data_IF_075669930719
#
_entry.id   IF_075669930719
#
_cell.length_a   1.000
_cell.length_b   1.000
_cell.length_c   1.000
_cell.angle_alpha   90.00
_cell.angle_beta   90.00
_cell.angle_gamma   90.00
#
_symmetry.space_group_name_H-M   'P 1'
#
loop_
_entity.id
_entity.type
_entity.pdbx_description
1 polymer ?
#
# COMPACT_ATOMS: atom_id res chain seq x y z
N UNK A 1 -16.40 5.69 4.92
CA UNK A 1 -15.09 6.34 5.51
C UNK A 1 -14.16 6.29 4.15
N UNK A 2 -13.78 7.61 3.85
CA UNK A 2 -12.36 7.23 2.79
C UNK A 2 -11.15 8.75 3.62
N UNK A 3 -10.48 8.43 3.14
CA UNK A 3 -9.33 9.44 3.14
C UNK A 3 -9.22 10.49 1.69
N UNK A 4 -9.63 11.72 2.13
CA UNK A 4 -9.18 12.44 0.83
C UNK A 4 -8.07 13.65 1.15
N UNK A 5 -7.33 14.01 0.16
CA UNK A 5 -5.65 14.63 0.42
C UNK A 5 -6.19 15.32 -1.12
N UNK A 6 -6.05 16.52 -1.20
CA UNK A 6 -5.98 17.65 -2.23
C UNK A 6 -4.99 18.76 -2.27
N UNK A 7 -4.29 18.59 -3.52
CA UNK A 7 -3.24 19.28 -3.67
C UNK A 7 -2.35 19.53 -2.80
N UNK A 8 -1.49 18.16 -2.09
CA UNK A 8 -0.46 18.20 -1.30
C UNK A 8 0.81 18.16 -1.83
N UNK A 9 1.57 19.33 -1.59
CA UNK A 9 2.92 19.63 -1.45
C UNK A 9 4.15 19.48 -0.51
N UNK A 10 5.33 18.89 -0.80
CA UNK A 10 6.41 19.18 0.58
C UNK A 10 7.41 19.56 -0.12
N UNK A 11 8.09 20.35 0.21
CA UNK A 11 9.70 20.81 -0.55
C UNK A 11 10.16 20.40 1.37
N UNK A 12 11.42 19.70 0.96
CA UNK A 12 12.24 20.18 2.38
C UNK A 12 13.24 21.26 2.25
N UNK A 13 13.81 21.79 2.90
CA UNK A 13 14.96 22.49 3.29
C UNK A 13 16.17 22.64 2.52
N UNK A 14 16.67 21.49 2.17
CA UNK A 14 17.53 21.29 1.05
C UNK A 14 16.68 21.25 -0.59
N UNK A 15 15.54 21.90 -0.39
CA UNK A 15 15.57 22.01 -1.51
C UNK A 15 14.93 20.76 -2.41
N UNK A 16 14.84 19.60 -2.15
CA UNK A 16 13.98 18.65 -2.46
C UNK A 16 12.39 18.91 -2.69
N UNK A 17 11.78 18.70 -3.68
CA UNK A 17 10.55 18.79 -3.76
C UNK A 17 9.93 16.98 -3.60
N UNK A 18 10.12 16.70 -2.34
CA UNK A 18 9.22 15.09 -2.19
C UNK A 18 8.01 14.78 -2.84
N UNK A 19 6.89 15.83 -2.60
CA UNK A 19 5.31 15.74 -3.00
C UNK A 19 5.07 17.26 -3.75
N UNK A 20 4.45 17.07 -5.10
CA UNK A 20 3.86 17.74 -5.68
C UNK A 20 2.32 17.35 -6.11
N UNK A 21 1.42 18.88 -5.88
CA UNK A 21 -0.01 18.69 -6.01
C UNK A 21 -0.62 16.86 -6.16
N UNK A 22 -0.36 16.58 -4.89
CA UNK A 22 -0.96 14.75 -4.59
C UNK A 22 -2.52 15.33 -4.58
N UNK A 23 -3.24 14.20 -5.48
CA UNK A 23 -4.51 14.35 -5.40
C UNK A 23 -4.67 12.96 -5.37
N UNK A 24 -5.68 12.73 -4.46
CA UNK A 24 -5.71 11.19 -4.43
C UNK A 24 -6.95 11.00 -3.45
N UNK A 25 -7.45 9.76 -3.54
CA UNK A 25 -9.03 9.32 -2.71
C UNK A 25 -8.75 8.10 -2.25
N UNK A 26 -8.83 8.01 -0.84
CA UNK A 26 -8.85 6.67 -0.88
C UNK A 26 -9.87 6.01 -0.03
N UNK A 27 -10.34 5.37 -0.59
CA UNK A 27 -11.67 4.63 0.14
C UNK A 27 -11.12 3.36 1.62
N UNK A 28 -11.80 3.16 1.93
CA UNK A 28 -12.29 2.11 3.25
C UNK A 28 -11.99 0.89 2.52
N UNK A 29 -11.01 -0.11 2.64
CA UNK A 29 -10.21 -1.14 2.36
C UNK A 29 -8.84 -1.51 2.63
N UNK A 30 -8.19 -2.39 1.97
CA UNK A 30 -7.02 -2.09 1.11
C UNK A 30 -6.12 -1.45 -0.08
N UNK A 31 -5.65 -0.13 -0.11
CA UNK A 31 -5.24 0.46 -0.88
C UNK A 31 -3.44 0.80 -1.00
N UNK A 32 -2.50 0.15 -1.87
CA UNK A 32 -1.75 0.24 -2.49
C UNK A 32 -0.68 1.57 -3.25
N UNK A 33 0.10 1.78 -2.03
CA UNK A 33 0.87 2.89 -2.09
C UNK A 33 2.02 2.44 -3.46
N UNK A 34 2.43 2.49 -4.74
CA UNK A 34 3.43 1.64 -5.25
C UNK A 34 4.30 2.63 -5.45
N UNK A 35 5.51 2.50 -5.98
CA UNK A 35 6.68 3.75 -6.55
C UNK A 35 8.00 3.08 -5.87
N UNK A 36 9.34 3.76 -6.53
CA UNK A 36 10.57 3.43 -6.38
C UNK A 36 10.84 4.14 -4.98
N UNK A 37 12.35 4.29 -4.32
CA UNK A 37 12.76 4.36 -3.42
C UNK A 37 12.88 6.13 -3.67
N UNK A 38 12.60 6.63 -2.58
CA UNK A 38 12.83 8.41 -3.10
C UNK A 38 11.65 8.70 -3.90
N UNK A 39 10.41 8.15 -4.23
CA UNK A 39 9.60 8.53 -5.11
C UNK A 39 8.89 9.32 -4.15
N UNK A 40 8.57 9.54 -3.00
CA UNK A 40 7.87 10.39 -2.06
C UNK A 40 6.32 9.61 -0.91
N UNK A 41 6.87 8.04 -1.07
CA UNK A 41 6.02 7.54 0.06
C UNK A 41 6.02 7.72 1.10
N UNK A 42 7.37 7.40 1.65
CA UNK A 42 7.70 7.97 3.08
C UNK A 42 7.23 9.45 3.80
N UNK A 43 7.79 10.25 2.81
CA UNK A 43 6.96 11.24 2.80
C UNK A 43 5.21 11.82 2.85
N UNK A 44 4.55 10.86 2.58
CA UNK A 44 3.25 11.37 2.42
C UNK A 44 2.37 10.50 3.23
N UNK A 45 3.14 9.13 4.01
CA UNK A 45 2.91 8.33 4.66
C UNK A 45 2.97 9.28 6.26
N UNK A 46 4.35 10.08 6.23
CA UNK A 46 4.59 10.40 7.64
C UNK A 46 3.87 11.72 7.82
N UNK A 47 3.17 12.41 6.43
CA UNK A 47 2.19 14.44 6.64
C UNK A 47 1.08 13.53 6.91
N UNK A 48 0.31 12.02 6.81
CA UNK A 48 -0.88 11.42 6.46
C UNK A 48 -0.65 11.16 8.19
N UNK A 49 0.33 10.50 8.76
CA UNK A 49 0.54 10.03 10.32
C UNK A 49 0.70 11.77 10.94
N UNK A 50 0.42 12.64 10.51
CA UNK A 50 0.46 13.35 11.66
C UNK A 50 2.32 14.01 11.83
N UNK A 51 3.09 13.30 11.43
CA UNK A 51 4.76 13.51 12.03
C UNK A 51 5.53 14.82 11.22
N UNK A 52 4.82 15.15 10.31
CA UNK A 52 5.60 16.09 9.36
C UNK A 52 4.31 16.79 8.70
N UNK A 53 4.79 18.32 8.83
CA UNK A 53 3.63 19.25 7.76
C UNK A 53 3.76 19.25 6.45
N UNK A 54 3.00 19.24 5.70
CA UNK A 54 3.25 19.57 4.10
C UNK A 54 3.35 21.03 4.34
N UNK A 55 3.63 21.76 3.50
CA UNK A 55 3.91 23.08 2.65
C UNK A 55 2.43 23.67 2.05
N UNK A 56 1.55 22.94 1.21
CA UNK A 56 0.47 23.26 1.10
C UNK A 56 -0.48 21.88 0.68
N UNK A 57 -1.94 22.39 0.95
CA UNK A 57 -3.08 21.05 0.93
C UNK A 57 -3.51 21.27 1.85
N UNK A 58 -4.64 19.97 1.91
CA UNK A 58 -5.30 19.39 3.01
C UNK A 58 -5.46 17.72 2.94
N UNK A 59 -5.70 17.34 4.11
CA UNK A 59 -5.97 16.00 4.69
C UNK A 59 -7.38 15.75 5.02
N UNK A 60 -8.09 15.12 4.89
CA UNK A 60 -9.75 14.61 5.43
C UNK A 60 -9.59 13.10 5.49
N UNK A 61 -9.91 12.83 6.74
CA UNK A 61 -10.51 11.44 6.94
C UNK A 61 -12.18 11.77 7.52
N UNK A 62 -12.89 10.71 6.42
CA UNK A 62 -14.28 10.81 7.03
C UNK A 62 -14.99 10.37 5.80
N UNK A 63 -16.52 10.25 6.03
CA UNK A 63 -17.52 10.01 5.35
C UNK A 63 -17.27 10.84 3.84
N UNK A 64 -17.82 10.13 2.33
CA UNK A 64 -17.53 11.08 1.23
C UNK A 64 -18.26 12.45 1.52
N UNK A 65 -20.06 12.22 1.97
CA UNK A 65 -20.65 13.20 2.02
C UNK A 65 -20.57 14.40 3.15
N UNK A 66 -19.35 13.92 3.59
CA UNK A 66 -18.75 14.80 5.39
C UNK A 66 -18.29 16.03 4.94
N UNK A 67 -19.44 17.41 5.11
CA UNK A 67 -18.66 18.56 4.82
C UNK A 67 -17.58 19.06 5.75
N UNK A 68 -16.77 20.01 5.69
CA UNK A 68 -15.62 20.12 6.20
C UNK A 68 -16.20 20.65 8.09
N UNK A 69 -15.89 20.24 8.99
CA UNK A 69 -16.26 20.79 10.47
C UNK A 69 -17.89 19.79 10.44
N UNK A 70 -18.35 18.95 10.19
CA UNK A 70 -19.01 17.47 10.36
C UNK A 70 -18.67 16.58 11.43
N UNK A 71 -19.08 16.69 12.64
CA UNK A 71 -18.58 15.28 13.07
C UNK A 71 -17.75 14.22 12.70
N UNK A 72 -18.61 13.78 11.36
CA UNK A 72 -17.55 12.66 10.99
C UNK A 72 -16.42 13.13 10.27
N UNK A 73 -15.98 13.63 9.95
CA UNK A 73 -14.68 14.37 9.08
C UNK A 73 -13.71 15.02 10.36
N UNK A 74 -12.57 14.39 9.96
CA UNK A 74 -11.51 14.85 10.69
C UNK A 74 -10.55 15.42 9.80
N UNK A 75 -9.89 16.83 10.10
CA UNK A 75 -8.74 17.35 9.50
C UNK A 75 -8.20 17.28 9.88
N UNK A 76 -6.78 16.57 9.16
CA UNK A 76 -6.01 15.25 9.45
C UNK A 76 -4.52 16.34 9.79
N UNK A 77 -4.17 17.79 8.92
CA UNK A 77 -3.28 18.71 9.50
C UNK A 77 -3.60 19.19 10.80
N UNK A 78 -4.68 19.44 11.19
CA UNK A 78 -5.00 20.66 12.26
C UNK A 78 -5.78 19.93 13.25
N UNK A 79 -6.51 18.96 13.24
CA UNK A 79 -7.30 17.72 14.31
C UNK A 79 -6.19 16.49 14.47
N UNK A 80 -4.66 16.74 14.68
CA UNK A 80 -3.52 16.16 14.89
C UNK A 80 -4.12 15.10 15.74
N UNK A 81 -4.52 15.56 16.87
CA UNK A 81 -4.72 14.51 18.20
C UNK A 81 -5.89 13.85 17.94
N UNK A 82 -7.06 14.00 17.25
CA UNK A 82 -8.22 12.85 17.05
C UNK A 82 -8.26 12.37 16.08
N UNK A 83 -6.73 12.33 15.01
CA UNK A 83 -6.30 11.48 14.36
C UNK A 83 -5.53 10.39 15.28
N UNK A 84 -3.97 11.09 15.66
CA UNK A 84 -3.61 10.43 16.55
C UNK A 84 -4.41 9.05 17.34
N UNK A 85 -5.92 9.31 18.13
CA UNK A 85 -6.62 8.44 18.26
C UNK A 85 -6.94 7.13 17.93
N UNK A 86 -7.29 8.09 16.48
CA UNK A 86 -7.72 7.04 15.46
C UNK A 86 -6.90 6.38 14.49
N UNK A 87 -5.32 6.54 14.30
CA UNK A 87 -4.15 5.63 13.51
C UNK A 87 -3.91 5.04 14.18
N UNK A 88 -3.44 4.02 12.97
CA UNK A 88 -2.36 2.73 13.60
C UNK A 88 -1.43 3.34 12.25
N UNK A 89 -0.15 3.15 12.78
CA UNK A 89 0.74 3.43 11.88
C UNK A 89 2.05 2.29 12.19
N UNK A 90 2.43 1.63 11.35
CA UNK A 90 3.62 0.37 11.27
C UNK A 90 4.99 1.47 10.43
N UNK A 91 5.66 1.82 10.83
CA UNK A 91 6.65 2.40 10.04
C UNK A 91 7.34 1.49 9.75
N UNK A 92 8.76 1.39 8.39
CA UNK A 92 9.07 0.78 8.25
C UNK A 92 10.18 0.07 8.80
N UNK A 93 10.62 0.92 9.72
CA UNK A 93 11.71 0.59 10.86
C UNK A 93 10.70 0.73 12.33
N UNK A 94 10.56 -0.53 13.04
CA UNK A 94 9.81 0.01 14.02
C UNK A 94 10.89 -0.72 14.98
N UNK A 95 10.61 0.41 15.86
CA UNK A 95 11.65 0.62 16.77
C UNK A 95 11.65 -0.49 18.12
N UNK A 96 11.85 -1.37 18.78
CA UNK A 96 11.59 -1.51 20.03
C UNK A 96 12.30 -1.84 21.58
N UNK A 97 11.77 -1.57 22.24
CA UNK A 97 12.38 -2.10 23.39
C UNK A 97 13.24 -3.07 24.19
N UNK A 98 14.53 -3.08 23.73
CA UNK A 98 14.82 -4.93 23.81
C UNK A 98 14.43 -5.33 25.06
N UNK A 99 14.56 -4.93 26.29
CA UNK A 99 14.79 -4.97 27.46
C UNK A 99 13.14 -5.64 28.10
N UNK A 100 12.17 -5.20 27.19
CA UNK A 100 10.64 -4.62 27.44
C UNK A 100 10.02 -6.09 27.07
N UNK A 101 9.12 -6.61 27.50
CA UNK A 101 8.02 -7.73 27.05
C UNK A 101 7.03 -6.97 26.50
N UNK A 102 6.61 -8.07 25.26
CA UNK A 102 5.64 -7.56 24.34
C UNK A 102 4.10 -7.36 24.96
N UNK A 103 3.82 -8.18 26.09
CA UNK A 103 2.80 -7.64 26.95
C UNK A 103 2.82 -6.58 27.39
N UNK A 104 3.75 -6.21 28.18
CA UNK A 104 3.93 -4.96 29.16
C UNK A 104 4.06 -3.64 27.76
N UNK A 105 5.11 -4.05 26.86
CA UNK A 105 5.12 -2.66 26.15
C UNK A 105 3.40 -2.73 25.30
N UNK A 106 3.19 -3.70 24.93
CA UNK A 106 1.65 -3.60 24.49
C UNK A 106 0.70 -2.63 25.03
N UNK A 107 0.88 -2.98 26.90
CA UNK A 107 0.33 -2.31 27.82
C UNK A 107 -0.04 -1.09 27.83
N UNK A 108 1.40 -1.01 27.50
CA UNK A 108 1.55 0.80 27.94
C UNK A 108 1.12 1.28 27.02
N UNK A 109 1.32 1.21 25.54
CA UNK A 109 0.73 1.68 24.13
C UNK A 109 -0.77 1.78 24.37
N UNK A 110 -1.25 0.75 25.38
CA UNK A 110 -2.79 0.73 25.15
C UNK A 110 -3.10 1.71 25.86
N UNK A 111 -2.81 1.80 27.26
CA UNK A 111 -2.74 3.24 27.87
C UNK A 111 -2.41 4.62 27.25
N UNK A 112 -1.41 4.93 26.27
CA UNK A 112 -1.82 5.94 25.42
C UNK A 112 -2.28 5.90 24.65
N UNK A 113 -3.22 4.83 24.20
CA UNK A 113 -4.45 5.27 23.14
C UNK A 113 -5.76 5.15 24.36
N UNK A 114 -5.62 5.83 25.41
CA UNK A 114 -6.56 6.15 26.22
C UNK A 114 -7.53 4.94 27.18
N UNK A 115 -6.62 3.74 26.38
CA UNK A 115 -7.80 2.39 27.39
C UNK A 115 -7.32 2.25 28.67
N UNK A 116 -7.94 3.09 29.54
CA UNK A 116 -7.26 3.41 31.23
C UNK A 116 -7.88 2.70 31.66
N UNK A 117 -9.08 1.57 31.92
CA UNK A 117 -9.43 0.90 32.78
C UNK A 117 -8.69 -0.06 32.18
N UNK A 118 -8.37 -0.83 33.71
CA UNK A 118 -6.93 -1.89 33.88
C UNK A 118 -7.77 -3.52 33.11
N UNK A 119 -9.05 -3.62 33.22
CA UNK A 119 -9.70 -4.86 32.80
C UNK A 119 -10.22 -4.53 31.29
N UNK A 120 -10.40 -3.75 30.56
CA UNK A 120 -10.52 -3.81 29.24
C UNK A 120 -8.99 -3.74 28.54
N UNK A 121 -8.37 -3.04 29.34
CA UNK A 121 -7.22 -2.73 28.30
C UNK A 121 -6.19 -4.34 28.12
N UNK A 122 -6.69 -5.04 29.68
CA UNK A 122 -5.59 -6.69 29.61
C UNK A 122 -6.23 -7.44 28.39
N UNK A 123 -7.65 -7.05 28.77
CA UNK A 123 -8.30 -8.02 27.19
C UNK A 123 -8.27 -7.50 26.16
N UNK A 124 -8.31 -6.53 25.49
CA UNK A 124 -7.59 -5.78 24.42
C UNK A 124 -6.11 -6.41 23.56
N UNK A 125 -5.11 -6.07 25.27
CA UNK A 125 -3.98 -6.72 24.87
C UNK A 125 -3.74 -8.57 24.47
N UNK A 126 -4.29 -8.86 25.35
CA UNK A 126 -4.77 -10.37 24.87
C UNK A 126 -4.89 -10.83 23.67
N UNK A 127 -6.31 -10.43 23.72
CA UNK A 127 -7.19 -10.31 22.41
C UNK A 127 -6.01 -10.16 20.86
N UNK A 128 -5.13 -9.21 21.19
CA UNK A 128 -4.37 -8.71 19.57
C UNK A 128 -3.10 -9.50 19.86
N UNK A 129 -2.69 -10.15 20.99
CA UNK A 129 -1.46 -11.07 21.08
C UNK A 129 -1.70 -12.47 20.52
N UNK A 130 -2.86 -12.66 20.70
CA UNK A 130 -3.73 -14.05 20.09
C UNK A 130 -3.73 -13.58 18.65
N UNK A 131 -4.54 -12.70 18.01
CA UNK A 131 -4.32 -12.16 16.58
C UNK A 131 -3.09 -12.15 16.22
N UNK A 132 -2.51 -11.69 16.37
CA UNK A 132 -1.31 -11.31 15.68
C UNK A 132 0.24 -13.19 16.45
N UNK A 133 -0.74 -14.19 16.57
CA UNK A 133 0.02 -15.02 16.98
C UNK A 133 1.63 -14.90 17.58
N UNK A 134 1.31 -13.90 18.65
CA UNK A 134 2.32 -13.63 20.07
C UNK A 134 2.10 -14.13 21.42
N UNK A 135 1.05 -14.52 21.44
CA UNK A 135 0.66 -15.11 22.74
C UNK A 135 1.25 -15.76 23.52
N UNK A 136 2.33 -17.09 22.79
CA UNK A 136 2.80 -18.25 23.69
C UNK A 136 4.48 -17.36 24.23
N UNK A 137 4.69 -16.35 23.28
CA UNK A 137 5.82 -15.33 23.74
C UNK A 137 5.87 -14.17 24.04
N UNK A 138 4.24 -13.94 24.84
CA UNK A 138 4.49 -12.02 24.81
C UNK A 138 5.02 -12.02 26.60
N UNK A 139 5.86 -13.23 27.06
CA UNK A 139 6.60 -13.04 28.27
C UNK A 139 7.84 -12.42 27.54
N UNK A 140 8.20 -13.05 26.49
CA UNK A 140 9.54 -13.15 25.92
C UNK A 140 10.32 -11.58 25.82
N UNK A 141 11.34 -11.11 26.02
CA UNK A 141 12.12 -9.99 25.78
C UNK A 141 11.57 -9.84 24.63
N UNK A 142 11.37 -8.30 23.81
CA UNK A 142 11.10 -8.08 22.37
C UNK A 142 12.60 -7.83 21.62
N UNK A 143 14.11 -8.07 22.27
CA UNK A 143 15.33 -8.11 22.14
C UNK A 143 15.28 -9.52 21.35
N UNK A 144 14.63 -10.61 21.64
CA UNK A 144 14.26 -12.06 21.40
C UNK A 144 13.88 -11.98 20.31
N UNK A 145 13.22 -11.00 19.76
CA UNK A 145 12.51 -11.69 18.95
C UNK A 145 12.35 -11.88 17.37
N UNK A 146 12.35 -12.89 16.29
CA UNK A 146 12.90 -12.92 15.05
C UNK A 146 12.07 -11.28 14.72
N UNK A 147 12.49 -10.87 13.32
CA UNK A 147 12.43 -9.75 12.26
C UNK A 147 10.86 -10.27 12.02
N UNK A 148 10.12 -11.64 11.74
CA UNK A 148 8.61 -11.57 11.35
C UNK A 148 8.05 -11.18 12.73
N UNK A 149 8.39 -11.89 14.12
CA UNK A 149 8.16 -11.39 15.65
C UNK A 149 8.13 -10.08 15.41
N UNK A 150 8.97 -9.09 15.16
CA UNK A 150 8.62 -7.75 15.67
C UNK A 150 7.12 -7.24 14.63
N UNK A 151 7.29 -7.76 13.45
CA UNK A 151 6.06 -7.06 12.69
C UNK A 151 4.99 -6.76 12.76
N UNK A 152 4.91 -8.45 13.10
CA UNK A 152 3.66 -8.82 14.13
C UNK A 152 2.99 -8.07 15.51
N UNK A 153 5.04 -8.02 16.07
CA UNK A 153 4.26 -7.32 17.59
C UNK A 153 3.63 -5.54 17.32
N UNK A 154 4.43 -5.00 15.93
CA UNK A 154 4.35 -3.53 15.38
C UNK A 154 2.80 -3.71 15.02
N UNK A 155 2.53 -4.54 14.31
CA UNK A 155 0.45 -4.74 13.68
C UNK A 155 -0.22 -4.64 14.99
N UNK A 156 0.04 -5.21 15.74
CA UNK A 156 -0.82 -5.56 17.07
C UNK A 156 -0.72 -3.77 17.92
N UNK A 157 0.37 -3.23 17.96
CA UNK A 157 0.86 -1.88 18.35
C UNK A 157 -0.56 -0.96 17.39
N UNK A 158 -0.44 -0.98 16.10
CA UNK A 158 -0.99 -0.49 15.21
C UNK A 158 -2.40 -0.82 15.12
N UNK A 159 -3.10 -1.60 16.03
CA UNK A 159 -4.18 -2.10 16.00
C UNK A 159 -4.48 -1.49 17.12
N UNK A 160 -4.18 -1.48 17.93
CA UNK A 160 -4.56 -0.51 19.38
C UNK A 160 -5.72 0.38 19.19
N UNK A 161 -6.79 0.76 20.05
CA UNK A 161 -7.94 1.71 19.74
C UNK A 161 -9.19 1.52 18.40
N UNK A 162 -9.00 0.42 18.28
CA UNK A 162 -9.88 -0.01 17.13
C UNK A 162 -9.44 1.09 15.32
N UNK A 163 -8.52 1.39 14.83
CA UNK A 163 -7.89 2.27 14.29
C UNK A 163 -9.11 2.28 13.20
N UNK A 164 -9.55 3.78 12.38
CA UNK A 164 -10.24 4.05 11.63
C UNK A 164 -9.13 4.40 10.27
N UNK A 165 -7.87 4.61 10.37
CA UNK A 165 -7.01 5.11 9.21
C UNK A 165 -5.49 3.87 9.68
N UNK A 166 -5.47 3.22 8.87
CA UNK A 166 -3.99 1.95 9.27
C UNK A 166 -3.02 2.32 7.95
N UNK A 167 -1.42 2.81 8.48
CA UNK A 167 -0.68 2.86 7.13
C UNK A 167 0.72 2.02 7.68
N UNK A 168 0.66 1.55 6.54
CA UNK A 168 1.85 0.32 6.87
C UNK A 168 2.99 0.50 5.79
N UNK A 169 3.87 0.83 6.07
CA UNK A 169 5.31 1.55 5.50
C UNK A 169 5.85 0.37 5.19
N UNK A 170 6.58 -0.35 3.87
CA UNK A 170 7.26 -1.47 3.35
C UNK A 170 7.33 -2.49 4.68
N UNK A 171 5.96 -3.19 5.37
CA UNK A 171 6.10 -4.19 5.98
C UNK A 171 6.63 -5.32 6.03
N UNK A 172 6.44 -5.86 4.57
CA UNK A 172 7.14 -7.18 4.02
C UNK A 172 8.85 -7.36 3.57
N UNK A 173 9.40 -6.15 3.82
CA UNK A 173 11.11 -6.01 3.11
C UNK A 173 11.54 -6.78 4.42
N UNK A 174 12.36 -7.72 4.07
CA UNK A 174 13.37 -8.62 4.49
C UNK A 174 12.75 -9.86 5.46
N UNK A 175 11.10 -10.21 4.95
CA UNK A 175 10.18 -11.35 5.81
C UNK A 175 10.57 -12.90 4.86
N UNK A 176 10.96 -13.78 5.51
CA UNK A 176 10.84 -14.80 4.76
C UNK A 176 9.74 -15.08 3.91
N UNK A 177 9.36 -15.95 3.21
CA UNK A 177 8.33 -16.37 2.02
C UNK A 177 7.01 -16.77 3.13
N UNK A 178 7.62 -17.79 4.28
CA UNK A 178 6.18 -18.28 5.11
C UNK A 178 5.58 -16.82 5.68
N UNK A 179 6.72 -16.43 6.66
CA UNK A 179 6.52 -15.09 7.43
C UNK A 179 5.34 -13.70 6.20
N UNK A 180 5.91 -13.40 5.32
CA UNK A 180 5.42 -12.89 4.20
C UNK A 180 3.73 -13.04 3.96
N UNK A 181 3.67 -14.88 3.92
CA UNK A 181 2.04 -15.03 3.84
C UNK A 181 1.20 -14.80 5.27
N UNK A 182 1.58 -14.91 5.89
CA UNK A 182 1.08 -14.82 7.30
C UNK A 182 0.69 -13.61 7.28
N UNK A 183 1.52 -12.60 7.12
CA UNK A 183 1.56 -11.33 7.52
C UNK A 183 0.91 -10.58 6.49
N UNK A 184 0.78 -10.90 5.38
CA UNK A 184 -0.08 -10.35 4.26
C UNK A 184 -1.76 -10.90 4.75
N UNK A 185 -1.85 -12.54 5.37
CA UNK A 185 -3.29 -12.54 5.68
C UNK A 185 -3.46 -11.99 6.87
N UNK A 186 -2.70 -11.68 7.78
CA UNK A 186 -3.25 -10.60 8.32
C UNK A 186 -4.02 -9.42 8.66
N UNK A 187 -2.93 -8.84 7.46
CA UNK A 187 -3.65 -7.33 6.74
C UNK A 187 -4.55 -7.57 6.57
N UNK A 188 -5.39 -8.48 5.72
CA UNK A 188 -6.18 -8.62 4.57
C UNK A 188 -7.43 -8.60 5.94
N UNK A 189 -7.86 -9.26 6.60
CA UNK A 189 -8.83 -9.11 7.80
C UNK A 189 -8.84 -7.52 8.43
N UNK A 190 -7.86 -6.82 7.96
CA UNK A 190 -7.77 -5.45 8.78
C UNK A 190 -8.71 -4.77 7.90
N UNK A 191 -8.54 -4.68 6.39
CA UNK A 191 -9.10 -3.64 5.50
C UNK A 191 -10.46 -3.54 5.71
N UNK A 192 -11.53 -4.58 6.48
CA UNK A 192 -13.20 -4.90 6.54
C UNK A 192 -13.65 -3.25 7.14
N UNK A 193 -13.08 -2.68 7.96
CA UNK A 193 -14.18 -1.51 8.51
C UNK A 193 -12.80 -0.47 8.66
N UNK A 194 -11.43 -0.40 8.09
CA UNK A 194 -10.70 0.43 8.14
C UNK A 194 -9.74 0.90 6.66
N UNK A 195 -9.84 2.39 6.88
CA UNK A 195 -9.08 3.22 5.42
C UNK A 195 -7.58 1.94 5.37
N UNK A 196 -7.01 1.11 4.70
CA UNK A 196 -5.40 0.58 5.31
C UNK A 196 -4.17 1.01 4.09
N UNK A 197 -3.05 2.11 4.25
CA UNK A 197 -2.54 2.54 2.63
C UNK A 197 -1.14 1.26 3.42
N UNK A 198 -0.97 0.51 2.53
CA UNK A 198 -0.04 -0.26 1.92
C UNK A 198 1.39 0.40 1.40
N UNK A 199 1.99 0.83 1.91
CA UNK A 199 3.10 1.22 1.13
C UNK A 199 4.00 0.30 0.90
N UNK A 200 4.53 0.27 -0.60
CA UNK A 200 5.64 -0.87 -0.80
C UNK A 200 6.16 -0.73 -2.20
N UNK A 201 7.34 -1.36 -2.60
CA UNK A 201 8.00 -1.29 -3.89
C UNK A 201 8.11 -2.84 -4.33
N UNK A 202 7.03 -3.40 -3.64
CA UNK A 202 6.98 -5.15 -4.13
C UNK A 202 5.83 -5.26 -4.83
N UNK A 203 5.62 -5.35 -6.20
CA UNK A 203 4.03 -5.37 -6.86
C UNK A 203 3.12 -5.90 -6.53
N UNK A 204 3.74 -7.85 -6.24
CA UNK A 204 2.72 -8.63 -5.67
C UNK A 204 2.20 -8.48 -4.39
N UNK A 205 2.45 -7.74 -3.79
CA UNK A 205 1.75 -7.28 -1.99
C UNK A 205 0.65 -6.49 -3.34
N UNK A 206 0.41 -5.69 -3.40
CA UNK A 206 -0.40 -4.67 -3.71
C UNK A 206 -1.17 -5.78 -4.74
N UNK A 207 -0.98 -6.62 -5.67
CA UNK A 207 -1.53 -7.76 -6.29
C UNK A 207 -2.39 -8.56 -5.72
N UNK A 208 -2.20 -8.75 -4.65
CA UNK A 208 -2.52 -9.76 -3.68
C UNK A 208 -3.68 -9.34 -2.65
N UNK A 209 -3.25 -7.97 -2.31
CA UNK A 209 -4.06 -7.31 -1.21
C UNK A 209 -4.70 -6.19 -1.08
N UNK A 210 -4.80 -5.40 -2.34
CA UNK A 210 -5.35 -3.99 -2.73
C UNK A 210 -6.30 -4.20 -3.67
N UNK A 211 -7.58 -3.68 -3.10
CA UNK A 211 -8.51 -3.21 -4.26
C UNK A 211 -8.54 -2.02 -5.17
N UNK A 212 -7.91 -1.14 -4.91
CA UNK A 212 -7.32 0.24 -5.07
C UNK A 212 -5.48 0.48 -5.42
N UNK A 213 -5.21 1.07 -5.74
CA UNK A 213 -3.90 1.40 -5.68
C UNK A 213 -3.47 2.60 -6.42
N UNK A 214 -2.73 3.17 -6.20
CA UNK A 214 -1.77 4.53 -6.85
C UNK A 214 -0.35 4.19 -7.04
N UNK A 215 0.13 4.58 -8.20
CA UNK A 215 1.54 4.58 -8.28
C UNK A 215 1.94 6.42 -8.40
N UNK A 216 3.37 6.41 -7.66
CA UNK A 216 3.43 7.22 -7.45
C UNK A 216 5.07 7.50 -8.00
N UNK A 217 5.66 8.67 -8.17
CA UNK A 217 7.23 9.02 -9.38
C UNK A 217 7.37 10.46 -8.67
N UNK A 218 8.34 10.45 -7.79
CA UNK A 218 9.60 12.21 -8.05
C UNK A 218 8.12 13.15 -7.63
N UNK A 219 7.47 12.08 -6.69
CA UNK A 219 6.63 13.05 -5.74
C UNK A 219 4.92 13.32 -6.49
N UNK A 220 5.15 12.43 -7.31
CA UNK A 220 3.56 12.75 -8.40
C UNK A 220 2.80 11.68 -8.75
N UNK A 221 1.53 11.58 -8.51
CA UNK A 221 0.51 10.09 -8.74
C UNK A 221 0.59 10.34 -10.24
N UNK A 222 1.07 8.97 -10.42
CA UNK A 222 0.75 8.68 -11.95
C UNK A 222 0.07 8.09 -12.55
N UNK A 223 -0.68 7.13 -11.50
CA UNK A 223 -1.85 6.32 -11.96
C UNK A 223 -2.25 6.10 -10.47
N UNK A 224 -3.80 6.56 -10.41
CA UNK A 224 -4.52 5.51 -9.61
C UNK A 224 -5.43 4.84 -10.20
N UNK A 225 -5.50 3.34 -10.15
CA UNK A 225 -6.65 2.56 -10.44
C UNK A 225 -7.19 1.31 -9.56
N UNK A 226 -8.32 0.99 -9.95
CA UNK A 226 -8.26 -0.96 -9.47
C UNK A 226 -7.12 -2.03 -10.35
N UNK A 227 -6.22 -2.57 -9.42
CA UNK A 227 -5.31 -3.53 -9.63
C UNK A 227 -5.85 -4.31 -11.31
N UNK A 228 -6.83 -5.06 -11.38
CA UNK A 228 -7.59 -5.94 -11.97
C UNK A 228 -7.82 -5.63 -13.38
N UNK A 229 -8.38 -4.03 -12.94
CA UNK A 229 -8.69 -2.88 -14.42
C UNK A 229 -7.41 -2.71 -15.04
N UNK A 230 -6.76 -2.10 -14.64
CA UNK A 230 -5.47 -1.85 -15.45
C UNK A 230 -4.49 -3.30 -15.78
N UNK A 231 -4.88 -4.07 -15.24
CA UNK A 231 -3.82 -5.37 -16.34
C UNK A 231 -4.61 -5.46 -17.11
N UNK A 232 -5.51 -5.43 -16.93
CA UNK A 232 -7.64 -5.90 -17.70
C UNK A 232 -6.45 -4.65 -19.11
N UNK A 233 -6.49 -3.44 -19.17
CA UNK A 233 -6.26 -2.65 -20.14
C UNK A 233 -5.09 -2.83 -20.70
N UNK A 234 -4.44 -3.54 -20.46
CA UNK A 234 -3.05 -4.35 -21.27
C UNK A 234 -3.01 -5.93 -21.78
N UNK A 235 -4.62 -5.92 -21.86
CA UNK A 235 -4.58 -7.19 -23.06
C UNK A 235 -4.74 -6.99 -24.11
N UNK A 236 -3.73 -7.89 -24.37
CA UNK A 236 -3.25 -7.84 -26.17
C UNK A 236 -2.14 -7.14 -26.28
N UNK A 237 -1.28 -6.48 -25.52
CA UNK A 237 -0.55 -5.37 -25.81
C UNK A 237 0.83 -5.68 -25.01
N UNK A 238 1.09 -7.12 -24.51
CA UNK A 238 2.09 -7.40 -23.61
C UNK A 238 2.75 -8.74 -24.42
N UNK A 239 4.10 -8.06 -24.82
CA UNK A 239 4.60 -9.16 -25.95
C UNK A 239 6.48 -9.40 -25.17
N UNK A 240 6.72 -10.67 -24.82
CA UNK A 240 7.64 -11.19 -24.79
C UNK A 240 8.63 -12.35 -25.59
N UNK A 241 9.86 -11.54 -25.76
CA UNK A 241 10.83 -12.86 -26.36
C UNK A 241 12.07 -13.04 -25.21
N UNK A 242 12.78 -14.00 -25.74
CA UNK A 242 14.21 -14.30 -24.86
C UNK A 242 15.01 -14.14 -26.00
N UNK A 243 16.08 -13.40 -25.32
CA UNK A 243 17.38 -12.49 -26.27
C UNK A 243 18.34 -12.94 -25.97
N UNK A 244 19.30 -12.86 -26.81
CA UNK A 244 20.85 -12.84 -26.25
C UNK A 244 21.28 -11.62 -25.34
N UNK A 245 22.11 -11.63 -24.52
CA UNK A 245 22.09 -10.41 -24.00
C UNK A 245 23.11 -9.07 -24.82
N UNK A 246 23.57 -9.61 -25.97
CA UNK A 246 23.93 -8.89 -26.92
C UNK A 246 23.10 -7.98 -27.61
N UNK A 247 21.80 -8.57 -28.08
CA UNK A 247 20.62 -8.18 -28.53
C UNK A 247 20.24 -7.00 -27.63
N UNK A 248 20.51 -6.65 -26.48
CA UNK A 248 19.26 -5.95 -26.50
C UNK A 248 19.28 -4.87 -26.36
N UNK A 249 20.40 -4.05 -26.28
CA UNK A 249 20.67 -2.36 -27.14
C UNK A 249 19.88 -1.80 -28.61
N UNK A 250 19.73 -3.49 -29.30
CA UNK A 250 19.24 -3.25 -30.63
C UNK A 250 17.38 -3.24 -30.35
N UNK A 251 17.07 -3.97 -29.53
CA UNK A 251 15.67 -4.22 -28.84
C UNK A 251 14.99 -3.37 -28.54
N UNK A 252 15.86 -2.57 -27.31
CA UNK A 252 15.50 -1.73 -26.58
C UNK A 252 15.41 -0.46 -27.59
N UNK A 253 16.45 -0.32 -29.02
CA UNK A 253 16.07 1.08 -30.01
C UNK A 253 14.75 0.29 -30.80
N UNK A 254 14.41 -0.57 -31.34
CA UNK A 254 13.04 -1.29 -32.12
C UNK A 254 12.09 -1.25 -31.24
N UNK A 255 11.86 -1.14 -30.40
CA UNK A 255 10.67 -1.54 -29.80
C UNK A 255 10.93 -0.98 -28.33
N UNK A 256 9.33 -0.48 -27.32
CA UNK A 256 8.84 -0.20 -26.11
C UNK A 256 9.17 -1.17 -25.09
N UNK A 257 10.77 -0.86 -24.83
CA UNK A 257 10.86 -1.97 -23.49
C UNK A 257 10.09 -1.76 -22.35
N UNK A 258 9.47 -2.32 -21.30
CA UNK A 258 9.07 -1.83 -20.27
C UNK A 258 9.37 -3.25 -18.99
N UNK A 259 10.25 -4.19 -19.67
CA UNK A 259 11.11 -4.67 -18.42
C UNK A 259 11.96 -5.83 -19.40
N UNK A 260 13.07 -5.75 -18.41
CA UNK A 260 13.93 -7.09 -18.78
C UNK A 260 14.32 -7.83 -17.63
N UNK A 261 14.32 -9.10 -17.29
CA UNK A 261 14.46 -9.97 -16.38
C UNK A 261 15.71 -11.19 -17.20
N UNK A 262 16.54 -11.58 -16.15
CA UNK A 262 17.18 -12.88 -16.31
C UNK A 262 16.22 -13.81 -15.96
N UNK A 263 15.92 -15.40 -16.44
CA UNK A 263 15.24 -16.41 -16.40
C UNK A 263 16.14 -17.55 -16.92
N UNK A 264 16.91 -18.16 -16.12
CA UNK A 264 17.44 -19.37 -16.24
C UNK A 264 18.93 -18.70 -17.12
N UNK A 265 19.80 -17.56 -17.04
CA UNK A 265 20.44 -17.13 -17.69
C UNK A 265 20.23 -16.43 -18.56
N UNK A 266 19.01 -16.89 -18.99
CA UNK A 266 19.04 -15.69 -20.65
C UNK A 266 18.21 -14.61 -20.42
N UNK A 267 18.17 -13.90 -21.26
CA UNK A 267 17.74 -12.51 -21.02
C UNK A 267 16.14 -12.23 -21.71
N UNK A 268 15.26 -12.54 -20.73
CA UNK A 268 13.85 -12.26 -20.92
C UNK A 268 13.49 -10.76 -20.91
N UNK A 269 12.78 -9.99 -22.29
CA UNK A 269 12.32 -8.87 -22.77
C UNK A 269 11.15 -8.77 -23.07
N UNK A 270 10.21 -7.94 -22.05
CA UNK A 270 8.77 -7.85 -22.24
C UNK A 270 8.77 -6.30 -22.47
N UNK A 271 7.98 -6.31 -24.23
CA UNK A 271 7.65 -4.89 -24.41
C UNK A 271 5.99 -4.88 -24.68
N UNK A 272 5.58 -3.44 -24.64
CA UNK A 272 4.61 -2.50 -24.98
C UNK A 272 4.27 -2.46 -26.76
N UNK A 273 3.66 -2.93 -26.94
CA UNK A 273 3.37 -2.89 -28.60
C UNK A 273 1.50 -2.96 -28.79
N UNK A 274 0.86 -2.21 -29.31
CA UNK A 274 -0.43 -1.96 -30.01
C UNK A 274 -0.72 -3.41 -31.27
N UNK A 275 0.50 -3.39 -31.87
CA UNK A 275 0.36 -4.31 -32.96
C UNK A 275 1.42 -5.96 -32.57
N UNK A 276 1.43 -6.50 -33.11
CA UNK A 276 2.71 -7.64 -33.32
C UNK A 276 3.66 -7.19 -33.61
N UNK A 277 4.95 -7.01 -32.92
CA UNK A 277 6.12 -6.60 -33.14
C UNK A 277 6.84 -7.07 -34.04
N UNK A 278 7.80 -6.81 -34.93
CA UNK A 278 8.81 -7.15 -36.03
C UNK A 278 9.49 -8.71 -35.52
N UNK A 279 9.61 -9.73 -36.08
CA UNK A 279 10.27 -10.39 -35.40
C UNK A 279 9.68 -12.06 -34.83
N UNK A 280 10.19 -12.57 -33.92
CA UNK A 280 9.18 -13.66 -33.28
C UNK A 280 9.34 -13.01 -31.88
N UNK A 281 7.98 -12.87 -31.40
CA UNK A 281 7.43 -12.31 -30.10
C UNK A 281 6.19 -13.52 -29.45
N UNK A 282 6.04 -13.38 -28.38
CA UNK A 282 4.88 -14.22 -28.00
C UNK A 282 4.45 -13.41 -26.79
N UNK A 283 3.26 -13.18 -27.56
CA UNK A 283 1.87 -12.28 -26.65
C UNK A 283 1.90 -12.75 -25.57
N UNK A 284 1.85 -12.56 -24.35
CA UNK A 284 1.86 -13.00 -22.71
C UNK A 284 0.64 -11.93 -22.19
N UNK A 285 -0.17 -12.64 -21.07
CA UNK A 285 -0.99 -12.51 -20.36
C UNK A 285 -0.01 -11.24 -19.44
N UNK A 286 -0.92 -10.17 -19.17
CA UNK A 286 -0.64 -9.14 -18.65
C UNK A 286 -0.24 -9.22 -17.05
N UNK A 287 0.39 -8.86 -15.79
CA UNK A 287 0.18 -9.21 -15.11
C UNK A 287 0.39 -7.45 -14.22
N UNK A 288 0.60 -7.24 -13.23
CA UNK A 288 0.62 -5.61 -12.64
C UNK A 288 2.00 -5.25 -12.68
N UNK A 289 2.86 -6.29 -12.30
CA UNK A 289 4.27 -5.63 -12.96
C UNK A 289 4.80 -4.46 -14.55
N UNK A 290 3.57 -5.28 -15.33
CA UNK A 290 3.58 -4.13 -16.53
C UNK A 290 3.04 -3.30 -16.67
N UNK A 291 1.95 -3.29 -15.98
CA UNK A 291 1.22 -1.99 -15.34
C UNK A 291 2.10 -1.10 -14.61
N UNK A 292 2.81 -1.23 -13.69
CA UNK A 292 3.76 -0.64 -13.11
C UNK A 292 4.80 0.02 -14.07
N UNK A 293 5.69 -0.86 -14.45
CA UNK A 293 6.24 -0.58 -15.24
C UNK A 293 6.52 0.51 -16.66
N UNK A 294 5.12 -0.13 -17.59
CA UNK A 294 4.30 0.56 -18.41
C UNK A 294 3.88 2.66 -18.06
N UNK A 295 3.63 2.32 -16.91
CA UNK A 295 3.37 3.81 -16.19
C UNK A 295 4.46 4.74 -15.96
N UNK A 296 5.85 3.64 -15.50
CA UNK A 296 7.08 4.40 -15.06
C UNK A 296 7.69 4.95 -16.39
N UNK A 297 7.32 4.17 -17.56
CA UNK A 297 7.95 4.63 -18.25
C UNK A 297 6.60 5.56 -19.43
N UNK A 298 5.92 5.97 -18.86
CA UNK A 298 5.23 6.97 -19.63
C UNK A 298 4.16 6.57 -20.70
N UNK A 299 4.39 5.33 -20.55
CA UNK A 299 3.38 4.59 -21.98
C UNK A 299 1.96 4.31 -21.38
N UNK A 300 1.70 4.34 -20.03
CA UNK A 300 0.06 3.96 -19.78
C UNK A 300 -0.32 5.09 -19.10
N UNK A 301 -0.10 6.44 -19.21
CA UNK A 301 -0.40 7.79 -18.55
C UNK A 301 -1.83 7.83 -19.26
N UNK A 302 -1.98 7.68 -20.68
CA UNK A 302 -3.01 8.01 -21.79
C UNK A 302 -4.55 7.63 -20.64
N UNK A 303 -4.35 6.06 -20.36
CA UNK A 303 -5.46 5.70 -20.43
C UNK A 303 -5.58 5.69 -18.83
N UNK A 304 -4.97 6.46 -17.87
CA UNK A 304 -5.31 6.36 -16.42
C UNK A 304 -6.63 7.51 -16.29
N UNK A 305 -6.58 8.45 -16.90
CA UNK A 305 -7.56 9.58 -17.20
C UNK A 305 -9.13 8.41 -17.05
N UNK A 306 -9.01 7.40 -17.79
CA UNK A 306 -10.48 6.95 -18.81
C UNK A 306 -10.92 5.90 -17.86
N UNK A 307 -9.73 5.38 -16.80
CA UNK A 307 -10.21 4.40 -15.84
C UNK A 307 -10.57 4.92 -14.56
N UNK A 308 -10.40 6.26 -13.97
CA UNK A 308 -11.28 6.91 -13.41
C UNK A 308 -12.59 7.38 -13.45
N UNK A 309 -13.61 7.45 -14.30
CA UNK A 309 -14.40 7.82 -14.76
C UNK A 309 -15.44 7.00 -14.45
N UNK A 310 -15.46 5.74 -14.34
CA UNK A 310 -16.26 4.76 -14.61
C UNK A 310 -16.53 3.88 -13.11
N UNK A 311 -17.65 4.72 -12.27
CA UNK A 311 -17.80 4.60 -11.13
C UNK A 311 -19.39 3.75 -11.08
N UNK A 312 -19.36 3.42 -12.06
CA UNK A 312 -20.83 2.53 -11.90
C UNK A 312 -21.10 1.08 -11.21
N UNK A 313 -21.97 1.53 -10.23
CA UNK A 313 -22.13 -0.18 -9.33
C UNK A 313 -22.38 -0.74 -10.17
N UNK A 314 -21.55 -2.18 -10.18
CA UNK A 314 -22.28 -3.59 -10.39
C UNK A 314 -23.32 -4.05 -10.34
N UNK A 315 -24.47 -3.81 -10.80
CA UNK A 315 -25.88 -4.61 -10.74
C UNK A 315 -25.13 -6.34 -10.41
N UNK A 316 -25.61 -6.76 -9.37
CA UNK A 316 -25.78 -8.42 -9.17
C UNK A 316 -26.58 -9.33 -10.18
N UNK A 317 -25.20 -10.02 -11.24
CA UNK A 317 -26.01 -10.88 -11.69
C UNK A 317 -26.75 -12.03 -11.19
N UNK A 318 -28.18 -12.29 -10.93
CA UNK A 318 -29.09 -13.10 -11.22
C UNK A 318 -28.69 -14.31 -10.81
N UNK A 319 -27.72 -15.22 -10.09
CA UNK A 319 -27.77 -16.27 -10.20
C UNK A 319 -29.05 -17.56 -10.56
N UNK A 320 -29.43 -17.55 -11.69
CA UNK A 320 -30.48 -18.50 -11.86
C UNK A 320 -30.04 -19.96 -11.35
N UNK A 321 -30.98 -20.29 -10.21
CA UNK A 321 -31.10 -21.37 -9.65
C UNK A 321 -31.69 -22.49 -10.54
N UNK A 322 -30.85 -23.45 -11.12
CA UNK A 322 -31.21 -24.80 -11.60
C UNK A 322 -32.01 -25.96 -10.43
N UNK A 323 -33.32 -25.86 -9.96
CA UNK A 323 -33.56 -27.44 -9.36
C UNK A 323 -33.85 -28.43 -9.88
N UNK A 324 -34.12 -29.50 -9.51
CA UNK A 324 -33.98 -30.52 -10.15
C UNK A 324 -34.48 -31.55 -10.82
#
# INVERSE_FOLDING_TARGET
MQLEIKNLSKTYANGVQALTDINLTIPRGMFGLLGPNGAGKSTLMRTIATLQEPDTGSIRLGDAAATVGSPTSIDVLREKDRVRQTLGYLPQEFGVYPSVTAERLLDHFAILKGITDRRARRAVVDALLHQTNLHDVRRKKLGGYSGGMRQRFGVAVALLGEPKLIIVDEPTAGLDPAERVRFLNLLSALGEDAVVILSTHIVDDVSELCSRMAIIDRGTILLEADPLRAIAALQGRIWRRVIDRSDLERVERAHTVISTKLLAGRTVVRVYSDATPAGEWQLVEPDLEDVYFSTMTGHFRAWGAALATDSSPRRESQLVAVSP
#
